data_IF_106259078204
#
_entry.id   IF_106259078204
#
_cell.length_a   1.000
_cell.length_b   1.000
_cell.length_c   1.000
_cell.angle_alpha   90.00
_cell.angle_beta   90.00
_cell.angle_gamma   90.00
#
_symmetry.space_group_name_H-M   'P 1'
#
loop_
_entity.id
_entity.type
_entity.pdbx_description
1 polymer ?
#
# COMPACT_ATOMS: atom_id res chain seq x y z
N UNK A 1 5.80 4.05 23.18
CA UNK A 1 4.71 3.57 22.28
C UNK A 1 3.64 4.45 23.18
N UNK A 2 2.21 4.63 22.27
CA UNK A 2 1.14 4.88 23.11
C UNK A 2 0.70 3.41 23.25
N UNK A 3 -0.24 3.63 24.27
CA UNK A 3 -1.27 2.80 24.76
C UNK A 3 -2.15 2.25 23.65
N UNK A 4 -2.56 0.89 23.18
CA UNK A 4 -3.95 0.37 22.54
C UNK A 4 -4.75 -0.12 23.09
N UNK A 5 -6.16 0.20 23.04
CA UNK A 5 -7.10 -0.37 23.58
C UNK A 5 -7.24 -1.93 23.11
N UNK A 6 -7.62 -2.97 23.64
CA UNK A 6 -7.68 -4.24 23.27
C UNK A 6 -8.50 -4.89 22.47
N UNK A 7 -9.43 -4.06 22.12
CA UNK A 7 -10.59 -4.51 21.19
C UNK A 7 -10.05 -3.89 19.60
N UNK A 8 -9.36 -2.57 19.80
CA UNK A 8 -8.56 -2.38 18.76
C UNK A 8 -7.09 -3.02 18.37
N UNK A 9 -6.19 -3.55 19.58
CA UNK A 9 -4.99 -4.42 18.97
C UNK A 9 -5.64 -5.67 18.42
N UNK A 10 -6.99 -6.20 18.71
CA UNK A 10 -6.76 -7.50 18.06
C UNK A 10 -7.56 -7.44 17.35
N UNK A 11 -8.49 -6.24 16.24
CA UNK A 11 -8.84 -6.03 14.91
C UNK A 11 -7.70 -5.78 14.51
N UNK A 12 -6.74 -4.88 14.29
CA UNK A 12 -5.49 -4.47 13.98
C UNK A 12 -4.54 -6.31 13.70
N UNK A 13 -4.37 -6.66 14.53
CA UNK A 13 -4.24 -8.29 14.39
C UNK A 13 -4.67 -9.02 13.32
N UNK A 14 -5.67 -9.11 13.02
CA UNK A 14 -6.46 -9.81 12.14
C UNK A 14 -7.37 -11.06 12.81
N UNK A 15 -7.71 -10.59 14.50
CA UNK A 15 -8.61 -11.64 15.25
C UNK A 15 -9.84 -11.89 14.59
N UNK A 16 -10.18 -10.95 14.05
CA UNK A 16 -11.71 -10.90 14.04
C UNK A 16 -12.21 -9.30 13.28
N UNK A 17 -13.58 -9.26 13.00
CA UNK A 17 -14.21 -7.69 13.18
C UNK A 17 -14.37 -7.37 14.54
N UNK A 18 -14.52 -5.68 14.42
CA UNK A 18 -14.60 -4.98 15.80
C UNK A 18 -15.90 -5.55 16.69
N UNK A 19 -17.09 -6.47 16.27
CA UNK A 19 -18.29 -6.73 17.14
C UNK A 19 -17.92 -8.36 17.63
N UNK A 20 -16.75 -8.76 16.57
CA UNK A 20 -16.81 -10.54 17.48
C UNK A 20 -15.26 -10.13 18.19
N UNK A 21 -14.01 -9.54 17.76
CA UNK A 21 -13.28 -9.11 19.21
C UNK A 21 -13.73 -8.74 20.32
N UNK A 22 -14.82 -7.84 20.39
CA UNK A 22 -15.58 -7.52 21.58
C UNK A 22 -16.05 -8.62 22.28
N UNK A 23 -16.60 -9.52 21.44
CA UNK A 23 -17.43 -10.38 21.90
C UNK A 23 -16.57 -11.68 22.78
N UNK A 24 -15.48 -11.86 21.92
CA UNK A 24 -14.35 -12.70 22.26
C UNK A 24 -13.91 -11.89 23.75
N UNK A 25 -13.80 -10.49 24.03
CA UNK A 25 -13.00 -10.13 25.16
C UNK A 25 -14.40 -10.36 26.09
N UNK A 26 -15.55 -9.62 25.98
CA UNK A 26 -16.80 -9.70 27.31
C UNK A 26 -17.07 -11.13 27.49
N UNK A 27 -16.87 -12.29 26.72
CA UNK A 27 -17.07 -13.71 26.76
C UNK A 27 -15.74 -14.55 27.35
N UNK A 28 -14.44 -13.48 27.99
CA UNK A 28 -13.15 -13.82 29.05
C UNK A 28 -12.44 -14.80 28.09
N UNK A 29 -12.45 -15.06 26.65
CA UNK A 29 -11.73 -15.30 26.00
C UNK A 29 -10.33 -14.86 25.62
N UNK A 30 -10.35 -13.71 26.33
CA UNK A 30 -9.00 -13.22 26.26
C UNK A 30 -8.08 -12.59 27.24
N UNK A 31 -6.56 -13.14 27.28
CA UNK A 31 -6.12 -12.71 28.44
C UNK A 31 -4.92 -11.22 27.97
N UNK A 32 -4.29 -11.04 29.32
CA UNK A 32 -3.29 -9.87 29.29
C UNK A 32 -2.40 -10.05 30.16
N UNK A 33 -1.17 -10.94 30.04
CA UNK A 33 0.01 -11.21 30.83
C UNK A 33 -1.13 -12.37 31.86
N UNK A 34 -1.82 -12.90 31.67
CA UNK A 34 -2.32 -14.26 32.40
C UNK A 34 -3.58 -14.46 32.84
N UNK A 35 -4.12 -12.31 32.93
CA UNK A 35 -5.27 -12.54 33.56
C UNK A 35 -6.31 -12.05 32.36
N UNK A 36 -7.58 -12.63 32.52
CA UNK A 36 -8.71 -12.68 32.38
C UNK A 36 -9.16 -11.37 31.91
N UNK A 37 -9.15 -10.72 30.55
CA UNK A 37 -9.82 -9.14 30.58
C UNK A 37 -11.24 -9.60 29.86
N UNK A 38 -12.32 -8.67 30.10
CA UNK A 38 -14.01 -8.84 29.78
C UNK A 38 -13.88 -7.34 29.30
N UNK A 39 -12.90 -6.28 29.38
CA UNK A 39 -13.78 -4.93 28.91
C UNK A 39 -12.79 -4.86 27.98
N UNK A 40 -13.29 -4.33 26.83
CA UNK A 40 -12.80 -4.15 25.39
C UNK A 40 -11.99 -2.89 25.15
N UNK A 41 -12.16 -2.28 26.03
CA UNK A 41 -11.75 -0.19 26.18
C UNK A 41 -10.18 -1.10 26.91
N UNK A 42 -10.01 -1.88 27.62
CA UNK A 42 -9.03 -1.94 28.55
C UNK A 42 -7.59 -1.96 27.49
N UNK A 43 -6.85 -0.58 28.46
CA UNK A 43 -5.52 -0.58 27.72
C UNK A 43 -4.59 -1.24 27.50
N UNK A 44 -4.00 -1.55 26.69
CA UNK A 44 -2.24 -2.18 26.70
C UNK A 44 -1.13 -1.56 26.47
N UNK A 45 0.07 -2.15 26.40
CA UNK A 45 1.22 -1.79 25.95
C UNK A 45 1.45 -2.65 24.78
N UNK A 46 1.42 -2.92 23.42
CA UNK A 46 1.70 -4.09 22.49
C UNK A 46 3.13 -4.29 22.37
N UNK A 47 4.16 -4.11 23.01
CA UNK A 47 5.19 -4.53 23.17
C UNK A 47 5.96 -5.03 24.36
N UNK A 48 4.96 -4.79 25.89
CA UNK A 48 5.16 -5.14 26.67
C UNK A 48 3.76 -6.48 27.39
N UNK A 49 3.32 -5.83 26.75
CA UNK A 49 2.14 -7.42 27.38
C UNK A 49 1.75 -7.88 26.32
N UNK A 50 1.63 -9.33 26.80
CA UNK A 50 1.37 -10.69 26.32
C UNK A 50 -0.03 -11.23 26.50
N UNK A 51 -0.91 -10.62 25.11
CA UNK A 51 -2.09 -10.69 24.83
C UNK A 51 -2.51 -12.69 24.32
N UNK A 52 -3.34 -12.99 24.72
CA UNK A 52 -3.78 -14.37 24.07
C UNK A 52 -4.98 -14.64 23.56
N UNK A 53 -5.08 -14.63 22.94
CA UNK A 53 -7.02 -15.25 22.41
C UNK A 53 -6.97 -16.67 22.15
N UNK A 54 -8.14 -17.10 22.94
CA UNK A 54 -7.75 -18.56 23.20
C UNK A 54 -7.22 -19.30 23.64
N UNK A 55 -6.26 -18.96 24.53
CA UNK A 55 -4.65 -19.54 24.75
C UNK A 55 -3.73 -19.18 23.90
N UNK A 56 -3.92 -19.13 22.83
CA UNK A 56 -2.59 -18.66 21.63
C UNK A 56 -2.50 -17.27 21.70
N UNK A 57 -1.05 -17.25 21.72
CA UNK A 57 -0.06 -15.54 22.11
C UNK A 57 -0.55 -15.18 19.99
N UNK A 58 -1.30 -13.80 20.78
CA UNK A 58 -1.82 -12.90 19.51
C UNK A 58 -0.16 -12.03 19.42
N UNK A 59 0.64 -12.48 18.27
CA UNK A 59 1.84 -11.65 17.54
C UNK A 59 1.15 -9.96 17.43
N UNK A 60 2.44 -9.01 17.76
CA UNK A 60 2.42 -8.28 17.57
C UNK A 60 3.08 -7.37 16.38
N UNK A 61 2.64 -6.42 15.61
CA UNK A 61 3.34 -6.09 14.21
C UNK A 61 2.88 -4.76 13.92
N UNK A 62 3.66 -3.43 14.44
CA UNK A 62 3.19 -2.22 14.61
C UNK A 62 2.97 -2.18 12.84
N UNK A 63 4.10 -2.34 11.47
CA UNK A 63 4.16 -1.31 10.62
C UNK A 63 4.67 -3.41 10.11
N UNK A 64 3.83 -3.61 8.89
CA UNK A 64 4.03 -4.20 7.77
C UNK A 64 4.58 -3.47 6.35
N UNK A 65 5.39 -4.11 5.84
CA UNK A 65 6.07 -4.07 4.48
C UNK A 65 6.27 -4.73 3.44
N UNK A 66 5.43 -4.36 2.31
CA UNK A 66 5.70 -5.35 1.33
C UNK A 66 6.09 -4.76 0.38
N UNK A 67 6.92 -5.59 -0.29
CA UNK A 67 7.38 -5.02 -1.93
C UNK A 67 6.35 -6.37 -2.94
N UNK A 68 5.11 -5.82 -3.86
CA UNK A 68 4.47 -6.53 -4.36
C UNK A 68 5.28 -6.33 -6.09
N UNK A 69 5.62 -7.31 -6.63
CA UNK A 69 5.44 -7.69 -8.17
C UNK A 69 4.28 -7.16 -8.85
N UNK A 70 3.41 -6.55 -9.03
CA UNK A 70 1.94 -6.42 -9.07
C UNK A 70 1.67 -6.91 -10.66
N UNK A 71 0.99 -8.04 -10.16
CA UNK A 71 1.01 -8.40 -12.09
C UNK A 71 -0.30 -7.94 -12.34
N UNK A 72 -0.68 -7.98 -13.88
CA UNK A 72 -1.79 -7.67 -14.89
C UNK A 72 -3.21 -8.19 -14.13
N UNK A 73 -4.21 -7.42 -14.24
CA UNK A 73 -5.41 -7.69 -14.30
C UNK A 73 -5.89 -7.74 -12.64
N UNK A 74 -5.76 -7.29 -11.81
CA UNK A 74 -5.77 -7.14 -10.57
C UNK A 74 -5.71 -5.30 -9.95
N UNK A 75 -6.44 -4.75 -9.24
CA UNK A 75 -6.61 -3.22 -9.01
C UNK A 75 -5.68 -2.94 -7.57
N UNK A 76 -4.93 -1.53 -8.09
CA UNK A 76 -4.47 -1.09 -6.74
C UNK A 76 -5.73 -0.54 -5.71
N UNK A 77 -5.83 -1.25 -5.06
CA UNK A 77 -6.66 -0.90 -4.04
C UNK A 77 -6.90 -2.17 -2.60
N UNK A 78 -7.53 -1.42 -1.69
CA UNK A 78 -7.99 -2.68 -0.23
C UNK A 78 -8.87 -3.64 -0.29
N UNK A 79 -10.00 -3.16 -1.09
CA UNK A 79 -11.38 -3.69 -1.55
C UNK A 79 -11.93 -3.08 -3.11
N UNK A 80 -12.55 -4.41 -3.89
CA UNK A 80 -12.72 -3.72 -5.11
C UNK A 80 -14.13 -5.25 -5.51
N UNK A 81 -15.18 -4.73 -5.71
CA UNK A 81 -16.21 -5.90 -6.14
C UNK A 81 -16.36 -6.95 -7.23
N UNK A 82 -15.36 -6.44 -8.07
CA UNK A 82 -15.78 -6.91 -9.41
C UNK A 82 -13.92 -7.47 -9.72
N UNK A 83 -12.93 -7.09 -9.13
CA UNK A 83 -11.29 -7.54 -9.99
C UNK A 83 -10.72 -7.99 -8.52
N UNK A 84 -9.66 -8.91 -8.32
CA UNK A 84 -8.70 -8.90 -7.32
C UNK A 84 -8.11 -7.58 -6.89
N UNK A 85 -7.85 -7.65 -5.80
CA UNK A 85 -6.87 -6.10 -5.37
C UNK A 85 -5.69 -6.97 -5.50
N UNK A 86 -4.40 -5.83 -4.91
CA UNK A 86 -3.41 -6.27 -4.80
C UNK A 86 -2.86 -6.68 -3.25
N UNK A 87 -3.86 -6.39 -2.22
CA UNK A 87 -3.73 -6.71 -0.97
C UNK A 87 -4.02 -8.36 -0.98
N UNK A 88 -4.72 -9.11 -1.52
CA UNK A 88 -5.25 -10.66 -2.12
C UNK A 88 -3.99 -11.32 -2.08
N UNK A 89 -2.67 -10.90 -2.83
CA UNK A 89 -0.96 -11.01 -2.85
C UNK A 89 -1.05 -11.46 -1.87
N UNK A 90 -1.00 -10.92 -0.13
CA UNK A 90 -0.55 -10.93 0.89
C UNK A 90 -0.78 -12.00 1.62
N UNK A 91 -0.39 -13.32 1.41
CA UNK A 91 -1.04 -14.11 2.21
C UNK A 91 -0.71 -14.36 3.69
N UNK A 92 0.90 -13.78 3.96
CA UNK A 92 1.21 -13.63 5.50
C UNK A 92 1.25 -12.96 6.47
N UNK A 93 0.42 -11.83 5.79
CA UNK A 93 0.03 -10.14 6.40
C UNK A 93 -0.87 -10.77 8.14
N UNK A 94 -0.18 -10.18 9.13
CA UNK A 94 -0.92 -10.26 10.50
C UNK A 94 -1.53 -8.90 10.51
N UNK A 95 -1.51 -7.40 9.67
CA UNK A 95 -2.11 -6.77 9.75
C UNK A 95 -3.28 -6.53 9.35
N UNK A 96 -4.29 -6.29 9.37
CA UNK A 96 -5.83 -6.09 8.14
C UNK A 96 -5.67 -4.65 7.59
N UNK A 97 -4.81 -3.70 7.88
CA UNK A 97 -5.19 -2.26 7.94
C UNK A 97 -3.91 -2.20 6.83
N UNK A 98 -3.76 -3.07 5.92
CA UNK A 98 -2.61 -2.82 4.58
C UNK A 98 -3.48 -1.88 3.62
N UNK A 99 -2.26 -1.09 3.23
CA UNK A 99 -3.05 -0.03 2.22
C UNK A 99 -1.71 -0.55 0.60
N UNK A 100 -1.72 -0.09 -0.69
CA UNK A 100 -0.92 -0.01 -1.45
C UNK A 100 -0.26 1.05 -1.42
N UNK A 101 0.81 1.52 -1.61
CA UNK A 101 1.57 3.12 -1.52
C UNK A 101 1.46 3.70 -2.95
N UNK A 102 0.69 4.17 -3.47
CA UNK A 102 0.38 4.61 -4.92
C UNK A 102 -0.84 3.68 -5.50
N UNK A 103 -1.16 3.88 -6.88
CA UNK A 103 -1.66 3.57 -7.23
C UNK A 103 -1.28 2.87 -9.22
N UNK A 104 -0.82 1.62 -9.19
CA UNK A 104 -1.01 1.18 -10.99
C UNK A 104 -2.01 0.51 -11.54
N UNK A 105 -2.06 1.06 -12.70
CA UNK A 105 -3.49 0.72 -13.50
C UNK A 105 -3.61 -0.55 -13.19
N UNK A 106 -4.81 -1.27 -13.51
CA UNK A 106 -5.10 -2.63 -13.73
C UNK A 106 -4.10 -3.60 -14.24
N UNK A 107 -3.78 -3.38 -15.24
CA UNK A 107 -3.18 -3.59 -17.15
C UNK A 107 -1.41 -3.64 -16.74
N UNK A 108 -0.77 -2.46 -15.95
CA UNK A 108 0.32 -2.32 -15.13
C UNK A 108 0.96 -3.19 -14.57
N UNK A 109 1.90 -3.52 -14.54
CA UNK A 109 3.39 -4.55 -13.65
C UNK A 109 3.96 -4.00 -13.10
N UNK A 110 4.86 -4.70 -12.05
CA UNK A 110 5.79 -3.88 -11.72
C UNK A 110 5.81 -3.62 -10.11
N UNK A 111 6.89 -2.77 -9.14
CA UNK A 111 6.57 -2.55 -8.32
C UNK A 111 5.65 -2.01 -6.98
N UNK A 112 5.16 -2.61 -6.74
CA UNK A 112 4.11 -1.92 -5.79
C UNK A 112 4.21 -1.79 -4.17
N UNK A 113 4.35 -0.48 -3.83
CA UNK A 113 4.74 -1.14 -1.82
C UNK A 113 3.25 -1.28 -1.21
N UNK A 114 3.18 -1.95 -0.49
CA UNK A 114 2.16 -2.75 0.35
C UNK A 114 2.41 -2.27 1.55
N UNK A 115 1.82 -1.41 2.67
CA UNK A 115 1.80 -1.47 4.00
C UNK A 115 1.08 -0.53 4.70
N UNK A 116 0.75 -0.19 6.11
CA UNK A 116 -0.03 0.39 6.75
C UNK A 116 0.75 1.03 7.69
N UNK A 117 1.92 1.84 6.77
CA UNK A 117 2.80 3.46 7.72
C UNK A 117 2.61 4.07 6.47
N UNK A 118 1.00 4.41 7.47
CA UNK A 118 0.58 6.14 6.57
C UNK A 118 1.88 7.45 6.43
N UNK A 119 2.47 7.05 7.34
CA UNK A 119 3.97 8.37 7.34
C UNK A 119 4.65 7.86 6.13
N UNK A 120 5.32 6.97 6.41
CA UNK A 120 5.75 6.10 5.32
C UNK A 120 5.00 6.72 3.49
N UNK A 121 3.86 6.03 3.29
CA UNK A 121 3.28 6.32 2.17
C UNK A 121 3.23 7.66 1.80
N UNK A 122 3.11 8.77 2.69
CA UNK A 122 2.90 9.82 2.72
C UNK A 122 4.19 10.99 2.10
N UNK A 123 5.44 10.41 2.82
CA UNK A 123 6.41 10.72 2.30
C UNK A 123 6.84 10.19 1.19
N UNK A 124 6.66 9.02 0.49
CA UNK A 124 6.59 8.39 -0.94
C UNK A 124 6.00 9.05 -2.01
N UNK A 125 4.44 9.79 -1.51
CA UNK A 125 3.60 9.72 -2.37
C UNK A 125 3.13 11.44 -2.70
N UNK A 126 4.10 11.98 -1.75
CA UNK A 126 4.22 13.45 -1.36
C UNK A 126 4.56 14.12 -2.99
N UNK A 127 3.94 14.99 -3.31
CA UNK A 127 4.91 15.93 -5.07
C UNK A 127 5.67 16.56 -4.31
N UNK A 128 5.65 17.38 -2.78
CA UNK A 128 6.67 18.53 -2.56
C UNK A 128 7.88 17.07 -2.33
N UNK A 129 7.99 15.94 -2.07
CA UNK A 129 8.96 14.87 -1.99
C UNK A 129 10.12 14.50 -2.99
N UNK A 130 9.56 15.15 -4.52
CA UNK A 130 9.86 14.31 -5.63
C UNK A 130 10.24 13.13 -5.56
N UNK A 131 10.16 12.23 -5.10
CA UNK A 131 10.49 10.17 -5.39
C UNK A 131 10.05 10.30 -6.70
N UNK A 132 11.18 10.11 -7.63
CA UNK A 132 11.35 9.60 -8.77
C UNK A 132 10.35 8.44 -8.77
N UNK A 133 9.90 7.88 -10.05
CA UNK A 133 9.05 6.98 -10.35
C UNK A 133 9.00 6.46 -11.71
N UNK A 134 10.48 5.26 -12.13
CA UNK A 134 10.55 4.72 -13.48
C UNK A 134 10.01 3.92 -14.48
N UNK A 135 9.23 3.90 -15.57
CA UNK A 135 8.45 3.11 -16.02
C UNK A 135 8.88 3.39 -17.35
N UNK A 136 9.01 1.20 -17.31
CA UNK A 136 9.48 0.86 -19.04
C UNK A 136 8.03 1.01 -19.49
N UNK A 137 8.06 1.28 -21.03
CA UNK A 137 6.74 0.87 -21.86
C UNK A 137 7.20 0.99 -23.40
N UNK A 138 6.31 -0.10 -23.35
CA UNK A 138 6.21 -0.43 -25.20
C UNK A 138 5.09 0.39 -25.83
N UNK A 139 5.64 0.91 -26.75
CA UNK A 139 4.82 2.06 -27.41
C UNK A 139 4.68 1.66 -29.15
N UNK A 140 3.26 1.68 -29.98
CA UNK A 140 3.26 1.04 -31.22
C UNK A 140 3.58 2.92 -31.40
N UNK A 141 4.36 3.23 -32.79
CA UNK A 141 5.18 4.38 -33.06
C UNK A 141 6.48 4.34 -32.61
N UNK A 142 7.04 5.54 -33.72
CA UNK A 142 8.51 5.63 -33.71
C UNK A 142 8.46 7.24 -32.45
N UNK A 143 9.26 6.95 -31.16
CA UNK A 143 10.04 7.90 -30.54
C UNK A 143 10.78 8.46 -31.28
N UNK A 144 10.76 9.72 -30.84
CA UNK A 144 11.58 10.61 -31.06
C UNK A 144 12.91 11.47 -30.46
N UNK A 145 13.57 12.79 -30.59
CA UNK A 145 14.31 13.50 -30.06
C UNK A 145 13.59 14.40 -29.53
N UNK A 146 12.32 14.65 -30.50
CA UNK A 146 10.95 15.52 -30.32
C UNK A 146 10.38 15.61 -29.31
N UNK A 147 9.93 14.39 -29.11
CA UNK A 147 9.28 13.53 -27.70
C UNK A 147 10.29 13.59 -26.56
N UNK A 148 11.44 13.37 -26.54
CA UNK A 148 12.60 13.59 -25.13
C UNK A 148 12.47 15.14 -24.73
N UNK A 149 12.03 15.87 -25.83
CA UNK A 149 12.24 17.20 -25.68
C UNK A 149 10.63 17.87 -24.75
N UNK A 150 10.07 17.51 -25.96
CA UNK A 150 8.57 17.61 -25.20
C UNK A 150 7.88 17.18 -23.49
N UNK A 151 8.53 16.06 -23.44
CA UNK A 151 9.07 15.41 -21.79
C UNK A 151 9.36 16.54 -21.30
N UNK A 152 10.95 16.61 -21.27
CA UNK A 152 11.67 17.94 -20.69
C UNK A 152 10.45 18.90 -20.32
N UNK A 153 9.52 19.55 -21.11
CA UNK A 153 8.95 21.03 -20.75
C UNK A 153 7.85 20.64 -20.31
N UNK A 154 7.41 19.33 -19.98
CA UNK A 154 5.81 18.89 -19.54
C UNK A 154 4.87 19.03 -20.88
N UNK A 155 4.13 18.34 -20.66
CA UNK A 155 3.10 17.65 -21.37
C UNK A 155 1.58 18.30 -21.38
N UNK A 156 0.78 18.54 -22.47
CA UNK A 156 -0.19 19.09 -22.66
C UNK A 156 -0.98 17.64 -22.26
N UNK A 157 -1.90 17.30 -21.27
CA UNK A 157 -2.57 16.10 -21.11
C UNK A 157 -4.04 16.04 -21.06
N UNK A 158 -4.62 17.13 -21.22
CA UNK A 158 -6.17 18.06 -21.27
C UNK A 158 -6.33 18.05 -20.11
N UNK A 159 -5.33 18.55 -18.83
CA UNK A 159 -5.87 19.10 -17.90
C UNK A 159 -5.38 20.89 -17.67
N UNK A 160 -5.62 21.53 -16.47
CA UNK A 160 -5.76 22.85 -16.83
C UNK A 160 -3.83 23.53 -16.85
N UNK A 161 -3.04 22.76 -16.20
CA UNK A 161 -1.78 22.64 -16.46
C UNK A 161 -0.59 21.68 -17.33
N UNK A 162 -0.16 22.01 -17.71
CA UNK A 162 1.38 20.85 -18.04
C UNK A 162 1.91 19.89 -17.10
N UNK A 163 1.93 18.98 -17.40
CA UNK A 163 2.65 18.00 -16.82
C UNK A 163 4.15 18.13 -16.09
N UNK A 164 4.29 18.22 -14.87
CA UNK A 164 5.59 18.58 -14.38
C UNK A 164 7.23 18.23 -15.45
N UNK A 165 7.96 18.21 -15.56
CA UNK A 165 9.01 17.92 -16.73
C UNK A 165 9.36 16.47 -16.07
N UNK A 166 9.34 15.69 -17.05
CA UNK A 166 9.70 14.29 -16.82
C UNK A 166 10.79 13.70 -17.55
N UNK A 167 11.69 12.83 -17.47
CA UNK A 167 12.98 12.41 -18.24
C UNK A 167 12.37 10.80 -19.22
N UNK A 168 12.43 11.23 -20.17
CA UNK A 168 12.53 9.98 -21.12
C UNK A 168 13.71 9.79 -22.09
N UNK A 169 13.70 8.35 -22.07
CA UNK A 169 15.05 7.58 -22.40
C UNK A 169 14.20 6.23 -23.28
N UNK A 170 14.90 6.82 -24.76
CA UNK A 170 14.89 5.99 -25.86
C UNK A 170 15.53 4.58 -25.51
N UNK A 171 15.02 3.61 -25.40
CA UNK A 171 15.64 2.08 -25.52
C UNK A 171 15.88 1.62 -26.90
N UNK A 172 14.97 1.61 -27.59
CA UNK A 172 14.40 1.41 -29.18
C UNK A 172 13.71 2.00 -29.56
N UNK A 173 13.58 2.39 -31.00
CA UNK A 173 13.03 3.52 -31.77
C UNK A 173 12.83 2.92 -32.99
N UNK A 174 11.88 2.06 -32.98
CA UNK A 174 11.18 1.91 -34.52
C UNK A 174 9.44 1.99 -34.93
N UNK A 175 8.86 0.78 -35.16
CA UNK A 175 7.65 0.99 -35.70
C UNK A 175 7.17 0.61 -34.32
N UNK A 176 7.88 -0.52 -33.29
CA UNK A 176 7.49 -0.46 -31.67
C UNK A 176 8.89 -0.03 -31.31
N UNK A 177 8.54 1.10 -30.23
CA UNK A 177 9.35 1.41 -29.61
C UNK A 177 9.34 1.40 -28.02
N UNK A 178 10.66 0.92 -27.04
CA UNK A 178 10.58 0.64 -26.29
C UNK A 178 11.32 2.24 -25.36
N UNK A 179 10.90 2.38 -24.38
CA UNK A 179 11.13 3.76 -23.42
C UNK A 179 10.92 3.86 -22.05
N UNK A 180 12.12 4.51 -21.34
CA UNK A 180 11.83 4.66 -19.71
C UNK A 180 11.19 5.80 -19.38
N UNK A 181 10.56 6.26 -18.94
CA UNK A 181 9.92 7.44 -18.60
C UNK A 181 10.19 7.84 -16.81
N UNK A 182 10.98 8.43 -16.29
CA UNK A 182 10.75 8.63 -15.14
C UNK A 182 10.01 10.10 -14.82
N UNK A 183 9.20 10.10 -13.97
CA UNK A 183 8.45 11.13 -13.41
C UNK A 183 8.26 11.27 -11.97
N UNK A 184 7.80 12.28 -11.17
CA UNK A 184 8.09 12.98 -9.78
C UNK A 184 6.93 13.41 -9.59
N UNK A 185 5.61 13.00 -10.27
CA UNK A 185 4.44 13.13 -9.82
C UNK A 185 3.36 12.14 -10.14
N UNK A 186 2.38 12.48 -9.67
CA UNK A 186 0.92 11.25 -10.20
C UNK A 186 -0.04 12.12 -10.75
N UNK A 187 -0.66 12.03 -11.81
CA UNK A 187 -1.85 12.61 -11.98
C UNK A 187 -2.84 11.25 -12.55
N UNK A 188 -4.36 11.68 -12.07
CA UNK A 188 -5.01 10.76 -12.21
C UNK A 188 -6.09 11.47 -13.50
#
# INVERSE_FOLDING_TARGET
MKDLRLDKFLTEMGKGSRSQVKTYISKGRVTVNGEIIKRPEYKISPEKDVVNLEGEKVNYSQWEYYMLNKPAGCVSATEDKHFPTVISFIEDAVRKDLFPVGRLDKDTEGLLLITNDGALAHELLSPKKHVAKTYYARIEGKVTAEDVAAFRKGLDIGEKNLTKPAELVILKSDSESEIEVTITEGKY
#
